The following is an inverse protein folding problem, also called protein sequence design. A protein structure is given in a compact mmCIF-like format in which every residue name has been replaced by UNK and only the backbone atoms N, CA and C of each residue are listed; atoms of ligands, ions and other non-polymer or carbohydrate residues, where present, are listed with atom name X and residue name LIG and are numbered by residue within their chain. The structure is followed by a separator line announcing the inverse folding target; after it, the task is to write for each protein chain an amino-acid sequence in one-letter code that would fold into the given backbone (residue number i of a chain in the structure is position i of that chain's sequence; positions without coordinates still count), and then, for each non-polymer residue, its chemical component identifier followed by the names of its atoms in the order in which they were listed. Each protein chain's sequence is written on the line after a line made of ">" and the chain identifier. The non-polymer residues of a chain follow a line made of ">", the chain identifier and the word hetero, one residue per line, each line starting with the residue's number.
data_IF_950170596636
#
_entry.id   IF_950170596636
#
_cell.length_a   1.000
_cell.length_b   1.000
_cell.length_c   1.000
_cell.angle_alpha   90.00
_cell.angle_beta   90.00
_cell.angle_gamma   90.00
#
_symmetry.space_group_name_H-M   'P 1'
#
loop_
_entity.id
_entity.type
_entity.pdbx_description
1 polymer ?
#
# COMPACT_ATOMS: atom_id res chain seq x y z
N UNK A 1 25.73 10.91 1.07
CA UNK A 1 24.21 11.92 1.11
C UNK A 1 23.19 10.09 0.68
N UNK A 2 22.47 9.55 1.23
CA UNK A 2 21.47 8.78 0.92
C UNK A 2 19.99 9.92 0.61
N UNK A 3 20.25 9.78 -0.92
CA UNK A 3 18.67 10.55 -0.79
C UNK A 3 17.37 10.08 -0.24
N UNK A 4 17.05 10.61 0.45
CA UNK A 4 15.61 10.00 1.69
C UNK A 4 14.63 9.95 -0.15
N UNK A 5 14.12 9.06 0.16
CA UNK A 5 13.49 8.24 -0.81
C UNK A 5 12.17 8.82 -0.30
N UNK A 6 10.97 9.51 -0.44
CA UNK A 6 9.93 9.98 -0.36
C UNK A 6 9.34 10.07 -1.09
N UNK A 7 7.70 9.16 -1.04
CA UNK A 7 6.97 9.08 -2.26
C UNK A 7 5.50 10.09 -1.36
N UNK A 8 4.66 9.99 -2.45
CA UNK A 8 3.39 10.63 -2.28
C UNK A 8 2.50 9.58 -2.21
N UNK A 9 1.28 10.23 -1.08
CA UNK A 9 0.24 9.25 -0.96
C UNK A 9 -0.68 9.15 -1.90
N UNK A 10 -0.65 9.83 -3.22
CA UNK A 10 -1.12 9.44 -4.32
C UNK A 10 -0.38 8.43 -4.94
N UNK A 11 1.14 8.12 -5.13
CA UNK A 11 1.98 7.67 -5.52
C UNK A 11 1.71 5.79 -4.69
N UNK A 12 0.93 5.78 -3.81
CA UNK A 12 0.77 4.48 -2.83
C UNK A 12 -0.34 4.18 -3.39
N UNK A 13 -1.29 4.80 -3.28
CA UNK A 13 -3.18 4.54 -3.78
C UNK A 13 -2.73 3.61 -4.98
N UNK A 14 -3.74 2.92 -4.70
CA UNK A 14 -3.94 2.00 -6.38
C UNK A 14 -3.19 1.19 -6.54
N UNK A 15 -1.91 1.28 -5.98
CA UNK A 15 -0.94 0.31 -6.06
C UNK A 15 -1.12 -1.58 -5.85
N UNK A 16 -0.58 -2.35 -6.46
CA UNK A 16 -0.88 -3.74 -6.34
C UNK A 16 0.28 -4.19 -4.35
N UNK A 17 -0.36 -4.63 -4.09
CA UNK A 17 0.45 -5.33 -3.02
C UNK A 17 0.25 -6.94 -3.25
N UNK A 18 1.74 -7.73 -3.19
CA UNK A 18 2.42 -8.81 -4.07
C UNK A 18 2.96 -9.43 -3.40
N UNK A 19 2.67 -10.66 -2.31
CA UNK A 19 3.85 -10.80 -1.64
C UNK A 19 4.73 -11.95 -2.23
N UNK A 20 6.21 -11.50 -1.38
CA UNK A 20 7.55 -11.66 -2.38
C UNK A 20 8.07 -13.50 -2.51
N UNK A 21 7.57 -14.58 -1.59
CA UNK A 21 7.58 -15.76 -1.71
C UNK A 21 6.95 -16.19 -2.25
N UNK A 22 5.47 -16.31 -2.80
CA UNK A 22 4.80 -16.42 -3.55
C UNK A 22 4.11 -15.56 -4.83
N UNK A 23 4.63 -14.62 -5.26
CA UNK A 23 4.08 -13.69 -5.89
C UNK A 23 2.11 -13.75 -5.87
N UNK A 24 1.70 -14.10 -4.64
CA UNK A 24 0.35 -13.65 -4.62
C UNK A 24 0.16 -12.15 -4.52
N UNK A 25 -0.80 -11.96 -5.06
CA UNK A 25 -1.69 -10.52 -5.46
C UNK A 25 -2.66 -10.44 -3.87
N UNK A 26 -2.68 -9.43 -2.57
CA UNK A 26 -2.98 -9.26 -1.55
C UNK A 26 -4.30 -8.67 -1.87
N UNK A 27 -3.89 -7.51 -2.95
CA UNK A 27 -5.08 -6.57 -3.68
C UNK A 27 -4.78 -5.43 -3.59
N UNK A 28 -5.02 -4.38 -3.72
CA UNK A 28 -4.77 -2.63 -3.82
C UNK A 28 -4.64 -1.84 -2.80
N UNK A 29 -4.11 -0.71 -2.78
CA UNK A 29 -3.78 -0.68 -1.79
C UNK A 29 -4.90 0.81 -1.91
N UNK A 30 -5.68 1.10 -0.87
CA UNK A 30 -7.04 2.21 -0.74
C UNK A 30 -6.88 3.15 0.27
N UNK A 31 -5.89 3.20 1.46
CA UNK A 31 -5.85 3.96 3.04
C UNK A 31 -4.55 3.64 3.18
N UNK A 32 -4.26 4.56 3.47
CA UNK A 32 -2.62 4.77 4.84
C UNK A 32 -3.32 5.18 5.91
N UNK A 33 -2.75 4.43 7.12
CA UNK A 33 -2.84 4.73 8.40
C UNK A 33 -2.03 5.41 8.69
N UNK A 34 -2.02 6.76 9.46
CA UNK A 34 -0.98 7.43 10.74
C UNK A 34 -1.05 7.55 11.75
N UNK A 35 -0.13 7.08 12.51
CA UNK A 35 -0.42 7.70 13.53
C UNK A 35 0.60 8.92 13.60
N UNK A 36 -0.40 9.64 14.23
CA UNK A 36 -0.25 11.32 13.88
C UNK A 36 0.87 11.87 15.07
N UNK A 37 0.75 11.58 16.06
CA UNK A 37 1.84 11.57 17.32
C UNK A 37 3.16 11.68 17.15
N UNK A 38 3.55 10.39 16.34
CA UNK A 38 4.91 10.01 16.11
C UNK A 38 4.79 10.49 14.41
N UNK A 39 4.06 11.34 13.69
CA UNK A 39 3.65 11.13 12.32
C UNK A 39 4.63 10.21 11.11
N UNK A 40 4.28 8.94 11.41
CA UNK A 40 4.18 7.60 10.90
C UNK A 40 3.47 6.98 10.57
N UNK A 41 3.25 6.30 8.50
CA UNK A 41 2.40 5.75 8.37
C UNK A 41 2.65 3.94 9.01
N UNK A 42 1.41 3.46 9.77
CA UNK A 42 1.55 2.17 10.18
C UNK A 42 0.83 1.10 9.82
N UNK A 43 0.20 1.29 8.72
CA UNK A 43 -0.68 0.18 8.14
C UNK A 43 -1.18 1.00 6.84
N UNK A 44 -1.44 0.09 5.70
CA UNK A 44 -1.91 0.28 4.47
C UNK A 44 -3.15 -0.54 4.84
N UNK A 45 -4.45 -0.06 4.15
CA UNK A 45 -5.82 -0.78 4.18
C UNK A 45 -5.44 -1.27 2.79
N UNK A 46 -6.21 -2.72 2.49
CA UNK A 46 -6.33 -3.22 1.23
C UNK A 46 -7.66 -3.13 1.05
N UNK A 47 -7.96 -2.85 -0.61
CA UNK A 47 -9.13 -3.52 -0.92
C UNK A 47 -9.09 -4.80 -1.68
N UNK A 48 -9.66 -5.56 -1.74
CA UNK A 48 -9.70 -6.60 -2.48
C UNK A 48 -10.40 -6.26 -3.72
N UNK A 49 -9.60 -6.98 -5.15
CA UNK A 49 -10.48 -6.96 -6.35
C UNK A 49 -11.28 -7.92 -6.35
N UNK A 50 -12.19 -8.33 -5.95
CA UNK A 50 -12.96 -9.42 -6.07
C UNK A 50 -13.35 -9.44 -7.72
N UNK A 51 -12.65 -9.36 -8.93
CA UNK A 51 -12.85 -9.63 -10.32
C UNK A 51 -13.28 -11.31 -10.03
N UNK A 52 -14.64 -11.13 -9.47
CA UNK A 52 -15.30 -12.63 -9.17
C UNK A 52 -16.85 -12.18 -10.56
N UNK A 53 -16.02 -13.24 -11.44
CA UNK A 53 -16.33 -13.40 -13.29
C UNK A 53 -16.20 -12.50 -14.07
N UNK A 54 -15.15 -12.68 -15.11
CA UNK A 54 -15.46 -12.22 -16.19
C UNK A 54 -14.62 -12.90 -17.15
#
# INVERSE_FOLDING_TARGET
>A
MTSEQISQRSDLLGTQVITRDTGKRLGVVSQLWVDIDRREVVAFSLRENLITGL
#
